data_IF_889108677487
#
_entry.id   IF_889108677487
#
_cell.length_a   1.000
_cell.length_b   1.000
_cell.length_c   1.000
_cell.angle_alpha   90.00
_cell.angle_beta   90.00
_cell.angle_gamma   90.00
#
_symmetry.space_group_name_H-M   'P 1'
#
loop_
_entity.id
_entity.type
_entity.pdbx_description
1 polymer ?
#
# COMPACT_ATOMS: atom_id res chain seq x y z
N UNK A 1 -32.62 50.01 7.76
CA UNK A 1 -30.66 49.76 8.62
C UNK A 1 -30.54 48.26 8.73
N UNK A 2 -31.67 47.24 8.44
CA UNK A 2 -31.27 45.53 9.36
C UNK A 2 -30.77 45.28 8.06
N UNK A 3 -30.31 45.39 6.73
CA UNK A 3 -29.35 44.70 5.53
C UNK A 3 -28.02 44.77 5.83
N UNK A 4 -27.61 45.94 6.86
CA UNK A 4 -25.98 46.32 7.09
C UNK A 4 -25.99 45.35 8.51
N UNK A 5 -26.65 45.28 8.88
CA UNK A 5 -26.11 44.43 10.57
C UNK A 5 -26.07 42.65 9.99
N UNK A 6 -26.83 42.57 9.37
CA UNK A 6 -27.06 40.68 8.72
C UNK A 6 -25.36 40.93 7.68
N UNK A 7 -25.33 41.62 7.00
CA UNK A 7 -23.64 41.35 6.48
C UNK A 7 -22.27 41.31 7.50
N UNK A 8 -22.75 42.45 8.65
CA UNK A 8 -21.88 42.30 9.89
C UNK A 8 -21.82 40.83 10.52
N UNK A 9 -23.03 40.26 10.78
CA UNK A 9 -22.95 39.23 11.32
C UNK A 9 -22.28 37.96 10.42
N UNK A 10 -22.68 38.11 9.49
CA UNK A 10 -22.25 37.06 8.29
C UNK A 10 -20.49 36.84 8.30
N UNK A 11 -20.32 38.42 8.12
CA UNK A 11 -18.35 37.88 8.44
C UNK A 11 -17.49 37.54 9.49
N UNK A 12 -18.82 37.91 10.45
CA UNK A 12 -18.37 37.49 11.76
C UNK A 12 -18.41 36.06 12.04
N UNK A 13 -19.32 35.09 11.94
CA UNK A 13 -19.23 33.96 11.99
C UNK A 13 -18.13 33.10 11.25
N UNK A 14 -17.61 34.12 10.07
CA UNK A 14 -16.51 33.15 9.01
C UNK A 14 -15.21 33.14 9.49
N UNK A 15 -14.74 33.85 10.60
CA UNK A 15 -13.56 34.16 10.97
C UNK A 15 -13.09 33.35 12.82
N UNK A 16 -14.31 32.70 12.75
CA UNK A 16 -14.06 31.67 13.80
C UNK A 16 -13.81 30.35 13.80
N UNK A 17 -14.17 30.17 12.63
CA UNK A 17 -13.71 28.76 12.23
C UNK A 17 -12.18 27.95 11.90
N UNK A 18 -10.65 29.25 12.43
CA UNK A 18 -9.83 28.85 11.99
C UNK A 18 -8.93 28.56 13.30
N UNK A 19 -9.06 27.74 13.84
CA UNK A 19 -8.18 27.36 15.89
C UNK A 19 -8.68 26.41 16.28
N UNK A 20 -8.62 24.84 15.17
CA UNK A 20 -9.21 23.30 15.76
C UNK A 20 -8.66 22.38 14.52
N UNK A 21 -7.36 22.94 14.72
CA UNK A 21 -6.36 21.44 14.34
C UNK A 21 -4.65 21.90 14.08
N UNK A 22 -4.39 22.17 15.35
CA UNK A 22 -3.10 21.75 16.08
C UNK A 22 -3.04 20.57 16.91
N UNK A 23 -2.76 19.56 16.06
CA UNK A 23 -2.89 18.65 16.30
C UNK A 23 -1.14 18.04 16.28
N UNK A 24 -0.56 17.92 17.71
CA UNK A 24 1.04 17.80 17.21
C UNK A 24 1.00 16.46 16.84
N UNK A 25 2.16 16.29 15.86
CA UNK A 25 2.44 15.00 15.28
C UNK A 25 3.12 14.04 16.61
N UNK A 26 2.29 12.88 16.56
CA UNK A 26 2.61 11.98 16.84
C UNK A 26 3.85 11.61 16.36
N UNK A 27 4.96 11.32 16.66
CA UNK A 27 6.05 10.51 16.13
C UNK A 27 5.97 9.02 16.45
N UNK A 28 5.28 7.98 15.92
CA UNK A 28 4.85 6.88 16.09
C UNK A 28 6.39 6.10 16.15
N UNK A 29 7.06 5.79 17.21
CA UNK A 29 8.12 4.98 17.17
C UNK A 29 7.92 3.62 16.95
N UNK A 30 8.10 3.34 15.64
CA UNK A 30 8.02 1.87 15.30
C UNK A 30 8.92 1.25 15.60
N UNK A 31 9.00 0.43 16.45
CA UNK A 31 10.13 -0.72 16.86
C UNK A 31 10.36 -1.52 15.81
N UNK A 32 11.08 -0.92 15.46
CA UNK A 32 12.38 -1.98 14.21
C UNK A 32 12.40 -3.27 15.05
N UNK A 33 11.86 -4.34 14.06
CA UNK A 33 11.98 -5.90 14.05
C UNK A 33 13.41 -5.86 13.92
N UNK A 34 14.22 -5.86 14.18
CA UNK A 34 16.03 -6.80 14.48
C UNK A 34 16.09 -7.32 13.01
N UNK A 35 16.90 -6.64 12.20
CA UNK A 35 17.38 -6.70 10.68
C UNK A 35 18.68 -8.08 11.01
N UNK A 36 17.98 -9.68 10.88
CA UNK A 36 18.55 -10.61 10.49
C UNK A 36 19.17 -10.79 9.72
N UNK A 37 20.50 -10.35 9.22
CA UNK A 37 21.02 -10.88 7.89
C UNK A 37 21.61 -12.48 7.59
N UNK A 38 21.13 -12.89 6.73
CA UNK A 38 21.34 -13.78 6.02
C UNK A 38 20.47 -14.91 5.43
N UNK A 39 20.59 -14.45 4.15
CA UNK A 39 20.15 -15.27 2.70
C UNK A 39 20.07 -14.90 1.95
N UNK A 40 20.78 -15.72 0.85
CA UNK A 40 20.99 -15.53 -0.59
C UNK A 40 19.91 -15.58 -1.48
N UNK A 41 19.36 -14.75 -2.42
CA UNK A 41 18.35 -14.69 -3.13
C UNK A 41 17.76 -16.13 -3.75
N UNK A 42 17.03 -16.91 -2.99
CA UNK A 42 16.41 -18.00 -3.14
C UNK A 42 15.34 -17.64 -4.21
N UNK A 43 14.92 -17.54 -5.14
CA UNK A 43 14.02 -17.24 -6.35
C UNK A 43 12.94 -18.05 -5.76
N UNK A 44 11.95 -17.50 -5.41
CA UNK A 44 10.67 -18.17 -4.79
C UNK A 44 10.37 -18.44 -3.42
N UNK A 45 10.41 -17.68 -2.71
CA UNK A 45 9.63 -17.84 -1.08
C UNK A 45 8.61 -17.36 -1.34
N UNK A 46 7.94 -17.75 -1.20
CA UNK A 46 6.20 -18.05 -1.19
C UNK A 46 5.83 -18.23 -0.17
N UNK A 47 4.98 -17.66 0.78
CA UNK A 47 4.30 -18.27 1.84
C UNK A 47 2.99 -19.06 1.68
N UNK A 48 3.27 -20.77 2.20
CA UNK A 48 2.22 -21.67 1.49
C UNK A 48 1.15 -21.71 2.29
N UNK A 49 0.15 -21.10 0.78
CA UNK A 49 -1.22 -20.83 1.20
C UNK A 49 -2.26 -22.29 0.21
N UNK A 50 -3.13 -22.58 0.85
CA UNK A 50 -3.97 -23.74 0.60
C UNK A 50 -4.95 -23.05 -0.65
N UNK A 51 -5.06 -24.06 -1.70
CA UNK A 51 -6.42 -22.99 -3.05
C UNK A 51 -7.36 -22.51 -2.17
N UNK A 52 -7.59 -21.31 -2.97
CA UNK A 52 -8.46 -20.52 -2.69
C UNK A 52 -8.71 -19.12 -2.65
N UNK A 53 -9.90 -19.17 -2.38
CA UNK A 53 -9.83 -17.06 -2.85
C UNK A 53 -10.03 -16.34 -1.37
N UNK A 54 -8.84 -15.44 -1.30
CA UNK A 54 -8.64 -14.66 0.18
C UNK A 54 -9.02 -13.43 0.06
N UNK A 55 -10.28 -12.64 0.63
CA UNK A 55 -10.15 -11.40 0.69
C UNK A 55 -9.15 -11.18 0.93
N UNK A 56 -8.32 -9.78 0.61
CA UNK A 56 -7.60 -8.86 0.80
C UNK A 56 -8.05 -7.71 1.55
N UNK A 57 -7.26 -7.15 2.56
CA UNK A 57 -7.47 -6.27 3.55
C UNK A 57 -6.31 -4.98 3.03
N UNK A 58 -5.23 -5.70 2.96
CA UNK A 58 -4.16 -4.54 3.02
C UNK A 58 -2.70 -5.58 1.31
N UNK A 59 -2.13 -4.58 1.01
CA UNK A 59 -0.79 -5.09 0.19
C UNK A 59 -0.03 -3.97 0.53
N UNK A 60 1.13 -4.28 0.46
CA UNK A 60 2.62 -3.28 0.40
C UNK A 60 3.56 -3.98 0.11
N UNK A 61 4.44 -3.17 -0.98
CA UNK A 61 5.74 -3.65 -1.63
C UNK A 61 6.90 -2.94 -0.96
N UNK A 62 8.02 -4.07 -0.78
CA UNK A 62 8.96 -3.35 -0.58
C UNK A 62 10.05 -3.80 -1.55
N UNK A 63 10.83 -2.51 -1.76
CA UNK A 63 11.80 -2.02 -2.96
C UNK A 63 13.14 -3.15 -2.56
N UNK A 64 13.37 -3.08 -1.34
CA UNK A 64 14.80 -3.69 -0.94
C UNK A 64 14.64 -5.32 -1.19
N UNK A 65 14.09 -5.84 -2.16
CA UNK A 65 13.77 -7.18 -1.71
C UNK A 65 12.95 -7.54 -3.09
N UNK A 66 11.53 -6.40 -3.40
CA UNK A 66 11.13 -6.93 -4.35
C UNK A 66 9.30 -7.46 -4.15
N UNK A 67 9.58 -8.10 -2.65
CA UNK A 67 8.68 -8.29 -2.16
C UNK A 67 7.42 -7.82 -1.80
N UNK A 68 6.08 -8.31 -2.54
CA UNK A 68 4.93 -8.33 -2.22
C UNK A 68 4.52 -8.95 -0.58
N UNK A 69 3.91 -8.06 0.53
CA UNK A 69 2.95 -8.89 1.08
C UNK A 69 1.82 -8.41 1.59
N UNK A 70 1.01 -9.25 1.61
CA UNK A 70 -0.81 -9.21 1.48
C UNK A 70 -1.28 -9.41 2.72
N UNK A 71 -1.89 -8.78 3.65
CA UNK A 71 -2.93 -8.99 4.67
C UNK A 71 -4.40 -9.38 3.91
N UNK A 72 -4.23 -10.75 4.68
CA UNK A 72 -5.18 -11.71 4.08
C UNK A 72 -6.53 -11.76 5.06
N UNK A 73 -7.73 -11.72 4.90
CA UNK A 73 -8.81 -11.81 5.47
C UNK A 73 -9.27 -14.03 5.39
N UNK A 74 -10.32 -14.37 6.38
CA UNK A 74 -10.45 -15.73 6.35
C UNK A 74 -9.33 -16.39 6.37
N UNK A 75 -8.44 -16.38 6.11
CA UNK A 75 -7.13 -17.55 6.22
C UNK A 75 -7.42 -19.09 7.37
N UNK A 76 -7.33 -20.42 7.05
CA UNK A 76 -7.80 -21.33 7.79
C UNK A 76 -7.44 -21.45 9.07
N UNK A 77 -7.45 -22.09 10.09
CA UNK A 77 -6.63 -22.58 11.19
C UNK A 77 -5.45 -22.55 11.10
N UNK A 78 -4.54 -22.05 11.53
CA UNK A 78 -3.23 -22.66 11.82
C UNK A 78 -2.76 -21.70 10.16
N UNK A 79 -3.38 -20.90 9.49
CA UNK A 79 -2.05 -20.33 8.00
C UNK A 79 -2.30 -18.61 8.88
N UNK A 80 -1.08 -18.28 8.47
CA UNK A 80 -0.88 -16.89 8.66
C UNK A 80 -1.57 -16.40 7.74
N UNK A 81 -2.37 -15.03 8.13
CA UNK A 81 -2.67 -14.26 7.90
C UNK A 81 -2.27 -13.39 6.90
N UNK A 82 -0.65 -13.50 6.90
CA UNK A 82 0.51 -12.82 5.61
C UNK A 82 0.42 -13.64 4.83
N UNK A 83 1.25 -13.31 3.84
CA UNK A 83 1.09 -14.14 2.35
C UNK A 83 2.12 -12.69 1.83
N UNK A 84 3.76 -13.64 1.68
CA UNK A 84 4.71 -13.05 0.62
C UNK A 84 4.79 -13.69 -0.66
N UNK A 85 5.15 -12.50 -1.23
CA UNK A 85 5.92 -13.54 -2.85
C UNK A 85 6.60 -12.20 -3.06
N UNK A 86 7.92 -12.54 -4.52
CA UNK A 86 8.22 -11.77 -5.41
C UNK A 86 7.64 -11.93 -6.61
N UNK A 87 6.89 -12.63 -6.36
CA UNK A 87 6.41 -12.94 -7.91
C UNK A 87 4.69 -12.99 -7.87
N UNK A 88 4.42 -11.50 -7.97
CA UNK A 88 2.56 -11.30 -7.72
C UNK A 88 2.46 -10.74 -8.78
N UNK A 89 1.70 -12.01 -9.27
CA UNK A 89 0.17 -11.64 -10.46
C UNK A 89 -0.66 -10.75 -9.69
N UNK A 90 -0.76 -9.38 -10.82
CA UNK A 90 -1.75 -8.60 -10.52
C UNK A 90 -3.47 -8.92 -11.92
N UNK A 91 -4.28 -8.66 -11.71
CA UNK A 91 -5.17 -8.52 -12.61
C UNK A 91 -6.39 -7.32 -12.14
N UNK A 92 -6.82 -6.66 -12.84
CA UNK A 92 -8.16 -6.18 -12.55
C UNK A 92 -9.39 -7.40 -12.10
N UNK A 93 -10.49 -6.59 -11.20
CA UNK A 93 -11.63 -7.12 -11.47
C UNK A 93 -12.18 -7.24 -12.39
N UNK A 94 -12.90 -8.19 -12.96
CA UNK A 94 -14.20 -8.24 -14.10
C UNK A 94 -15.63 -7.05 -13.80
N UNK A 95 -15.96 -6.71 -14.95
CA UNK A 95 -16.57 -5.70 -14.79
C UNK A 95 -18.04 -6.25 -14.41
N UNK A 96 -18.61 -7.79 -14.19
CA UNK A 96 -19.21 -8.32 -13.81
C UNK A 96 -19.14 -9.05 -12.51
N UNK A 97 -18.04 -9.16 -11.99
CA UNK A 97 -17.32 -9.30 -10.64
C UNK A 97 -17.72 -8.01 -9.57
N UNK A 98 -17.32 -7.00 -10.47
CA UNK A 98 -17.46 -5.60 -9.46
C UNK A 98 -19.00 -5.35 -9.72
N UNK A 99 -19.66 -5.44 -9.84
CA UNK A 99 -21.39 -5.49 -10.68
C UNK A 99 -22.05 -6.84 -8.94
N UNK A 100 -21.04 -7.75 -9.14
CA UNK A 100 -21.73 -8.70 -8.14
C UNK A 100 -21.29 -8.12 -6.88
N UNK A 101 -20.66 -7.23 -6.54
CA UNK A 101 -20.00 -6.85 -5.33
C UNK A 101 -18.73 -7.47 -4.80
N UNK A 102 -17.57 -7.69 -5.16
CA UNK A 102 -16.49 -8.08 -4.48
C UNK A 102 -15.83 -7.96 -4.75
N UNK A 103 -14.96 -7.91 -3.95
CA UNK A 103 -14.03 -6.81 -3.14
C UNK A 103 -12.54 -7.19 -3.85
N UNK A 104 -11.35 -6.82 -3.62
CA UNK A 104 -10.28 -7.33 -3.83
C UNK A 104 -9.93 -8.55 -3.06
N UNK A 105 -8.87 -9.48 -4.02
CA UNK A 105 -8.74 -11.19 -3.35
C UNK A 105 -8.05 -11.33 -4.08
N UNK A 106 -7.21 -12.38 -3.39
CA UNK A 106 -5.88 -13.65 -3.65
C UNK A 106 -6.31 -14.56 -4.25
N UNK A 107 -6.25 -15.24 -4.83
CA UNK A 107 -6.51 -16.40 -6.11
C UNK A 107 -4.97 -17.29 -6.07
N UNK A 108 -5.53 -18.55 -5.03
CA UNK A 108 -4.21 -19.52 -5.06
C UNK A 108 -5.00 -20.26 -6.22
N UNK A 109 -3.88 -21.00 -6.96
CA UNK A 109 -5.03 -22.51 -7.78
C UNK A 109 -3.56 -22.65 -8.35
N UNK A 110 -3.01 -24.00 -8.25
CA UNK A 110 -1.95 -24.93 -8.24
C UNK A 110 -0.50 -24.21 -8.14
N UNK A 111 -0.81 -23.74 -6.87
CA UNK A 111 0.31 -23.11 -5.96
C UNK A 111 0.70 -21.73 -6.52
N UNK A 112 -0.02 -21.23 -7.57
CA UNK A 112 0.42 -20.00 -8.45
C UNK A 112 -0.98 -19.03 -7.64
N UNK A 113 -0.03 -17.39 -7.53
CA UNK A 113 -0.80 -16.26 -6.69
C UNK A 113 -1.57 -15.58 -7.79
N UNK A 114 -2.51 -15.06 -7.37
CA UNK A 114 -2.85 -13.96 -8.67
C UNK A 114 -3.81 -13.30 -7.77
N UNK A 115 -3.34 -11.91 -7.36
CA UNK A 115 -4.23 -10.57 -6.97
C UNK A 115 -5.44 -9.57 -7.38
N UNK A 116 -6.28 -10.20 -7.51
CA UNK A 116 -7.35 -9.35 -8.17
C UNK A 116 -7.70 -8.31 -7.52
N UNK A 117 -7.47 -6.95 -8.24
CA UNK A 117 -7.67 -5.68 -7.77
C UNK A 117 -9.10 -5.07 -8.27
N UNK A 118 -10.12 -4.13 -7.01
CA UNK A 118 -10.61 -3.06 -7.84
C UNK A 118 -9.92 -2.00 -7.88
N UNK A 119 -10.11 -1.28 -9.17
CA UNK A 119 -9.73 0.13 -9.55
C UNK A 119 -9.26 0.85 -7.89
N UNK A 120 -10.08 1.26 -7.36
CA UNK A 120 -9.56 2.20 -5.56
C UNK A 120 -8.74 1.32 -4.96
N UNK A 121 -8.61 0.08 -5.33
CA UNK A 121 -7.41 -0.48 -4.04
C UNK A 121 -6.39 0.04 -4.72
N UNK A 122 -5.75 0.37 -3.18
CA UNK A 122 -4.35 1.04 -3.46
C UNK A 122 -3.27 -0.18 -2.87
N UNK A 123 -2.25 0.11 -3.52
CA UNK A 123 -0.46 -1.08 -2.54
C UNK A 123 0.39 0.12 -2.20
N UNK A 124 1.00 -0.17 -1.03
CA UNK A 124 1.70 0.82 0.25
C UNK A 124 2.78 0.22 -0.84
N UNK A 125 3.53 1.65 -0.85
CA UNK A 125 5.09 1.17 -1.69
C UNK A 125 5.73 1.77 -0.38
N UNK A 126 6.18 1.21 -0.01
CA UNK A 126 8.40 1.12 0.70
C UNK A 126 9.48 1.08 0.01
N UNK A 127 9.57 2.36 0.16
CA UNK A 127 11.58 3.10 -0.43
C UNK A 127 12.12 3.28 0.65
N UNK A 128 13.01 2.09 0.42
CA UNK A 128 14.34 2.39 1.75
C UNK A 128 15.79 2.58 0.86
N UNK A 129 15.34 3.93 1.46
CA UNK A 129 17.03 4.61 1.34
C UNK A 129 18.11 4.30 2.12
N UNK A 130 19.01 3.48 1.23
CA UNK A 130 19.79 3.29 1.26
C UNK A 130 21.74 4.39 1.03
N UNK A 131 22.35 3.94 2.21
CA UNK A 131 24.03 4.56 2.27
C UNK A 131 24.96 3.83 2.64
N UNK A 132 25.85 3.95 2.14
CA UNK A 132 26.86 3.48 2.32
C UNK A 132 27.86 4.10 3.51
N UNK A 133 27.82 3.33 4.59
CA UNK A 133 28.36 3.94 6.36
C UNK A 133 29.98 2.65 6.28
N UNK A 134 31.00 3.35 6.94
CA UNK A 134 31.80 2.75 7.26
C UNK A 134 31.45 2.10 8.56
N UNK A 135 31.40 0.58 8.99
CA UNK A 135 31.36 -0.15 10.53
C UNK A 135 32.50 0.32 11.10
N UNK A 136 32.20 0.54 11.95
CA UNK A 136 32.86 1.50 13.46
C UNK A 136 34.23 0.47 13.71
N UNK A 137 33.57 -0.84 13.36
CA UNK A 137 33.88 -1.82 14.68
C UNK A 137 34.82 -2.68 13.30
N UNK A 138 34.43 -2.79 12.14
CA UNK A 138 35.22 -3.18 11.10
C UNK A 138 36.05 -2.74 10.41
N UNK A 139 36.03 -1.48 10.30
CA UNK A 139 36.37 -0.26 9.19
C UNK A 139 36.25 -0.40 7.58
N UNK A 140 34.86 -1.43 7.61
CA UNK A 140 34.72 -2.07 6.30
C UNK A 140 33.26 -1.09 5.67
N UNK A 141 32.95 -0.63 4.70
CA UNK A 141 31.94 -0.36 4.06
C UNK A 141 30.55 -0.80 3.79
N UNK A 142 29.95 -0.73 4.78
CA UNK A 142 28.40 -1.20 4.71
C UNK A 142 27.05 -0.53 4.03
N UNK A 143 26.83 -0.94 2.87
CA UNK A 143 25.26 -0.41 2.64
C UNK A 143 24.13 -0.62 3.88
N UNK A 144 23.89 0.15 4.60
CA UNK A 144 22.50 0.54 5.56
C UNK A 144 21.95 1.00 5.10
N UNK A 145 20.59 0.53 5.26
CA UNK A 145 18.95 1.75 4.96
C UNK A 145 19.14 2.46 6.05
N UNK A 146 19.28 4.03 5.66
CA UNK A 146 19.06 5.30 6.62
C UNK A 146 18.21 5.94 7.03
N UNK A 147 16.98 5.72 5.92
CA UNK A 147 15.41 5.97 6.20
C UNK A 147 14.75 5.35 5.23
N UNK A 148 13.11 5.15 5.73
CA UNK A 148 11.97 4.20 5.05
C UNK A 148 11.50 5.14 4.41
N UNK A 149 10.55 5.61 3.14
CA UNK A 149 9.63 6.26 3.03
C UNK A 149 8.08 5.87 2.60
N UNK A 150 6.85 5.89 2.98
CA UNK A 150 6.22 4.97 2.47
C UNK A 150 5.19 5.83 1.50
N UNK A 151 4.65 5.35 0.47
CA UNK A 151 3.27 5.67 -0.56
C UNK A 151 2.72 5.36 -1.32
N UNK A 152 1.90 5.50 -1.45
CA UNK A 152 0.55 4.81 -2.29
C UNK A 152 0.62 4.39 -3.91
N UNK A 153 -0.15 3.65 -4.28
CA UNK A 153 -0.25 3.51 -5.92
C UNK A 153 -1.38 2.52 -5.62
N UNK A 154 -1.72 2.86 -7.30
CA UNK A 154 -2.90 1.92 -7.38
C UNK A 154 -2.97 1.13 -8.91
N UNK A 155 -2.44 -0.25 -9.11
CA UNK A 155 -1.67 -0.81 -10.13
C UNK A 155 -2.57 -0.28 -11.54
N UNK A 156 -3.63 0.00 -11.34
CA UNK A 156 -4.64 0.06 -12.76
C UNK A 156 -5.30 1.55 -12.98
N UNK A 157 -5.32 2.53 -12.11
CA UNK A 157 -5.97 3.76 -12.04
C UNK A 157 -5.29 4.62 -13.26
N UNK A 158 -4.08 4.36 -13.84
CA UNK A 158 -3.57 4.87 -14.81
C UNK A 158 -3.99 4.36 -16.43
N UNK A 159 -5.09 2.71 -16.54
CA UNK A 159 -5.56 2.77 -17.59
C UNK A 159 -6.75 3.20 -18.31
N UNK A 160 -7.42 4.15 -16.87
CA UNK A 160 -8.95 4.64 -17.84
C UNK A 160 -8.75 5.92 -18.01
N UNK A 161 -7.31 6.57 -17.92
CA UNK A 161 -7.59 8.32 -18.65
C UNK A 161 -6.70 8.07 -19.99
N UNK A 162 -6.05 6.94 -20.24
CA UNK A 162 -5.86 7.03 -21.80
C UNK A 162 -7.15 6.08 -22.57
N UNK A 163 -7.68 5.43 -22.22
CA UNK A 163 -9.76 5.30 -23.30
C UNK A 163 -10.21 6.72 -23.36
N UNK A 164 -9.99 7.81 -21.91
CA UNK A 164 -11.13 9.05 -22.51
C UNK A 164 -10.65 10.01 -22.88
N UNK A 165 -9.44 9.82 -23.59
CA UNK A 165 -8.37 10.61 -24.39
C UNK A 165 -8.74 10.08 -25.69
N UNK A 166 -9.01 9.12 -26.03
CA UNK A 166 -9.03 8.18 -27.34
C UNK A 166 -10.08 8.70 -27.97
N UNK A 167 -11.87 9.23 -27.35
CA UNK A 167 -13.32 9.67 -28.04
C UNK A 167 -13.01 11.03 -28.24
N UNK A 168 -12.25 11.91 -27.76
CA UNK A 168 -12.45 13.16 -28.09
C UNK A 168 -11.31 13.56 -29.45
N UNK A 169 -11.16 13.23 -29.84
CA UNK A 169 -10.24 13.13 -30.60
C UNK A 169 -10.41 12.55 -32.37
N UNK A 170 -11.69 11.87 -32.84
CA UNK A 170 -12.50 11.52 -33.75
C UNK A 170 -13.57 12.40 -33.68
#
# INVERSE_FOLDING_TARGET
>A
MMRKLTILLMSLSLCWATFACSSPNSTQSYSNPSNNTSSAPSRTSQTQLREGQYPVQQATYDDINGEYTLMLLDTPPGTPPTFSTTDLQMARLTDEEIKAGKKSYLSVNNGQAALHLTEDFKVEYVHNVTQNQTNPQTGQQETVVVRQQSGFWAPFAGAIAGQAVGSLLF
#
